data_IF_683344734358
#
_entry.id   IF_683344734358
#
_cell.length_a   1.000
_cell.length_b   1.000
_cell.length_c   1.000
_cell.angle_alpha   90.00
_cell.angle_beta   90.00
_cell.angle_gamma   90.00
#
_symmetry.space_group_name_H-M   'P 1'
#
loop_
_entity.id
_entity.type
_entity.pdbx_description
1 polymer ?
#
# COMPACT_ATOMS: atom_id res chain seq x y z
N UNK A 1 -29.63 19.17 21.02
CA UNK A 1 -30.36 18.80 19.69
C UNK A 1 -29.48 19.42 18.72
N UNK A 2 -29.06 20.49 18.54
CA UNK A 2 -28.20 21.17 17.41
C UNK A 2 -26.87 20.47 17.48
N UNK A 3 -26.14 20.03 18.57
CA UNK A 3 -24.97 18.90 18.86
C UNK A 3 -25.06 17.95 17.74
N UNK A 4 -26.27 16.78 18.71
CA UNK A 4 -26.57 15.81 18.08
C UNK A 4 -26.33 15.68 16.02
N UNK A 5 -27.23 16.47 15.96
CA UNK A 5 -27.46 16.99 14.09
C UNK A 5 -26.07 17.13 13.52
N UNK A 6 -25.26 18.00 13.86
CA UNK A 6 -23.99 18.12 13.81
C UNK A 6 -22.73 16.93 13.56
N UNK A 7 -22.91 16.56 14.66
CA UNK A 7 -22.17 14.87 15.31
C UNK A 7 -22.59 14.42 13.83
N UNK A 8 -24.25 13.67 13.88
CA UNK A 8 -24.43 12.90 12.55
C UNK A 8 -24.32 13.39 11.43
N UNK A 9 -24.19 14.15 10.61
CA UNK A 9 -23.66 15.17 9.70
C UNK A 9 -21.82 14.41 9.45
N UNK A 10 -21.13 15.10 10.54
CA UNK A 10 -19.83 14.71 10.39
C UNK A 10 -19.93 13.37 10.39
N UNK A 11 -20.09 12.42 10.79
CA UNK A 11 -20.20 10.84 10.60
C UNK A 11 -20.59 10.31 9.87
N UNK A 12 -21.48 11.08 8.76
CA UNK A 12 -22.30 10.83 7.59
C UNK A 12 -20.84 11.38 6.65
N UNK A 13 -20.42 12.31 6.47
CA UNK A 13 -19.47 13.18 5.73
C UNK A 13 -17.78 11.94 5.46
N UNK A 14 -17.85 11.60 7.03
CA UNK A 14 -16.54 10.51 6.90
C UNK A 14 -16.44 9.10 6.49
N UNK A 15 -17.97 8.60 6.51
CA UNK A 15 -18.38 7.40 5.54
C UNK A 15 -18.48 7.49 4.15
N UNK A 16 -18.88 8.70 3.65
CA UNK A 16 -18.76 9.18 2.28
C UNK A 16 -17.63 9.39 1.63
N UNK A 17 -16.48 9.77 2.87
CA UNK A 17 -15.04 9.80 2.16
C UNK A 17 -14.16 8.14 1.92
N UNK A 18 -15.23 7.56 2.30
CA UNK A 18 -14.61 5.52 3.08
C UNK A 18 -14.87 5.07 1.48
N UNK A 19 -15.76 5.69 0.25
CA UNK A 19 -16.43 4.44 -0.63
C UNK A 19 -15.62 5.08 -1.83
N UNK A 20 -14.36 6.45 -1.91
CA UNK A 20 -13.88 6.90 -2.94
C UNK A 20 -12.09 6.23 -3.00
N UNK A 21 -11.88 5.06 -2.61
CA UNK A 21 -10.41 4.51 -2.36
C UNK A 21 -10.47 2.99 -2.88
N UNK A 22 -8.97 2.70 -2.73
CA UNK A 22 -9.04 1.25 -2.54
C UNK A 22 -9.48 0.48 -1.57
N UNK A 23 -10.01 -0.73 -1.43
CA UNK A 23 -10.82 -1.64 -0.37
C UNK A 23 -9.26 -2.08 -0.26
N UNK A 24 -9.48 -2.35 1.52
CA UNK A 24 -8.28 -3.16 2.46
C UNK A 24 -8.66 -3.49 3.30
N UNK A 25 -10.00 -4.25 3.75
CA UNK A 25 -10.97 -4.72 4.76
C UNK A 25 -10.19 -5.39 5.07
N UNK A 26 -10.29 -6.58 3.84
CA UNK A 26 -9.54 -8.05 4.08
C UNK A 26 -8.34 -8.36 3.67
N UNK A 27 -7.70 -7.73 3.77
CA UNK A 27 -6.09 -7.71 3.33
C UNK A 27 -5.83 -9.10 3.96
N UNK A 28 -4.52 -9.78 3.44
CA UNK A 28 -3.93 -10.81 4.77
C UNK A 28 -2.41 -9.80 4.31
N UNK A 29 -1.94 -9.69 5.50
CA UNK A 29 -0.65 -9.54 5.91
C UNK A 29 0.54 -10.67 6.25
N UNK A 30 1.06 -10.88 5.09
CA UNK A 30 2.09 -12.67 5.93
C UNK A 30 2.84 -11.83 6.26
N UNK A 31 3.16 -12.52 7.85
CA UNK A 31 4.53 -11.89 8.17
C UNK A 31 5.94 -12.32 7.64
N UNK A 32 6.91 -12.08 7.68
CA UNK A 32 8.18 -12.62 6.96
C UNK A 32 9.10 -12.31 8.28
N UNK A 33 10.19 -13.45 8.43
CA UNK A 33 11.64 -12.90 9.03
C UNK A 33 12.56 -12.63 8.46
N UNK A 34 12.98 -11.26 8.42
CA UNK A 34 13.99 -10.79 8.04
C UNK A 34 15.21 -10.98 8.96
N UNK A 35 16.25 -11.19 8.25
CA UNK A 35 17.69 -10.26 8.58
C UNK A 35 17.89 -8.89 8.99
N UNK A 36 17.30 -8.25 7.79
CA UNK A 36 17.89 -7.33 7.63
C UNK A 36 16.78 -5.83 8.13
N UNK A 37 15.58 -6.27 8.39
CA UNK A 37 14.52 -5.52 8.92
C UNK A 37 13.51 -6.19 9.89
N UNK A 38 13.46 -5.29 10.85
CA UNK A 38 12.57 -5.60 11.97
C UNK A 38 11.26 -5.87 11.71
N UNK A 39 10.04 -6.35 12.09
CA UNK A 39 9.07 -6.92 11.96
C UNK A 39 8.09 -5.54 11.93
N UNK A 40 8.29 -4.34 12.58
CA UNK A 40 8.22 -3.18 13.03
C UNK A 40 8.11 -2.22 12.03
N UNK A 41 9.78 -2.63 11.32
CA UNK A 41 9.73 -1.80 10.42
C UNK A 41 9.09 -2.05 9.01
N UNK A 42 9.06 -3.45 8.66
CA UNK A 42 8.35 -4.16 7.58
C UNK A 42 7.02 -3.61 7.81
N UNK A 43 6.44 -3.60 8.70
CA UNK A 43 4.86 -3.52 8.87
C UNK A 43 4.98 -1.72 8.71
N UNK A 44 5.81 -1.09 9.17
CA UNK A 44 5.55 0.78 8.63
C UNK A 44 5.79 0.59 7.02
N UNK A 45 6.62 0.10 6.42
CA UNK A 45 6.34 0.44 5.28
C UNK A 45 5.29 -0.53 4.27
N UNK A 46 4.72 -1.33 4.94
CA UNK A 46 2.86 -1.75 4.48
C UNK A 46 2.49 -1.39 4.49
N UNK A 47 2.00 -0.35 5.54
CA UNK A 47 1.54 0.83 6.16
C UNK A 47 1.25 1.83 5.49
N UNK A 48 2.20 2.24 4.53
CA UNK A 48 2.33 3.24 3.87
C UNK A 48 1.97 2.42 2.56
N UNK A 49 2.03 1.73 2.02
CA UNK A 49 1.25 0.72 0.37
C UNK A 49 -0.07 0.96 1.03
N UNK A 50 -0.42 0.60 2.30
CA UNK A 50 -2.14 0.06 1.92
C UNK A 50 -2.57 1.99 2.02
N UNK A 51 -2.03 2.56 2.86
CA UNK A 51 -2.75 4.25 2.43
C UNK A 51 -2.77 4.56 1.49
N UNK A 52 -1.58 4.07 0.26
CA UNK A 52 -1.46 4.72 -0.88
C UNK A 52 -2.58 4.24 -1.43
N UNK A 53 -2.76 2.73 -1.35
CA UNK A 53 -4.01 1.95 -2.14
C UNK A 53 -5.06 2.79 -1.95
N UNK A 54 -5.22 2.62 -0.67
CA UNK A 54 -6.75 3.59 -0.13
C UNK A 54 -6.63 4.49 -0.84
N UNK A 55 -6.01 5.57 -1.11
CA UNK A 55 -6.32 6.81 -1.37
C UNK A 55 -6.63 6.64 -3.13
N UNK A 56 -5.87 5.72 -4.10
CA UNK A 56 -5.30 6.12 -4.86
C UNK A 56 -6.07 4.97 -6.16
N UNK A 57 -5.99 3.85 -5.42
CA UNK A 57 -6.49 2.37 -6.40
C UNK A 57 -7.75 1.91 -6.26
N UNK A 58 -8.75 3.48 -6.83
CA UNK A 58 -10.44 3.26 -7.20
C UNK A 58 -10.85 1.82 -7.69
N UNK A 59 -11.90 1.49 -6.88
CA UNK A 59 -12.04 -0.02 -7.49
C UNK A 59 -11.43 -0.68 -7.72
N UNK A 60 -10.64 -1.04 -6.58
CA UNK A 60 -9.38 -2.24 -6.61
C UNK A 60 -9.50 -2.78 -5.08
N UNK A 61 -9.44 -4.28 -5.27
CA UNK A 61 -9.76 -4.77 -3.69
C UNK A 61 -8.44 -5.09 -3.22
N UNK A 62 -7.68 -5.12 -2.14
CA UNK A 62 -6.11 -5.50 -1.89
C UNK A 62 -6.36 -6.82 -1.20
N UNK A 63 -6.03 -8.19 -1.77
CA UNK A 63 -6.30 -9.90 -1.12
C UNK A 63 -4.93 -9.91 -0.22
N UNK A 64 -3.72 -8.86 -0.76
CA UNK A 64 -2.77 -9.69 -0.03
C UNK A 64 -1.35 -8.67 -0.03
N UNK A 65 -0.44 -8.91 1.00
CA UNK A 65 1.16 -8.22 0.43
C UNK A 65 1.77 -8.37 1.78
N UNK A 66 2.44 -8.49 1.26
CA UNK A 66 3.94 -9.17 2.14
C UNK A 66 5.26 -8.63 1.75
N UNK A 67 6.75 -8.58 2.50
CA UNK A 67 7.56 -8.60 2.64
C UNK A 67 8.55 -9.22 0.86
N UNK A 68 8.63 -8.50 0.29
CA UNK A 68 10.07 -9.36 -0.86
C UNK A 68 10.68 -10.60 -0.79
N UNK A 69 11.66 -10.11 0.75
CA UNK A 69 12.64 -11.37 1.01
C UNK A 69 13.88 -10.09 0.68
N UNK A 70 14.97 -10.97 1.90
CA UNK A 70 16.18 -9.88 1.91
C UNK A 70 16.69 -10.29 0.69
N UNK A 71 16.91 -11.68 -0.16
CA UNK A 71 17.59 -11.64 -1.30
C UNK A 71 16.79 -11.10 -2.47
N UNK A 72 15.91 -11.01 -2.55
CA UNK A 72 15.36 -10.37 -3.83
C UNK A 72 15.27 -9.09 -3.76
N UNK A 73 15.14 -8.39 -2.43
CA UNK A 73 15.04 -7.14 -2.38
C UNK A 73 16.79 -6.44 -2.49
N UNK A 74 17.22 -7.00 -2.09
CA UNK A 74 18.67 -6.66 -2.40
C UNK A 74 19.04 -5.67 -3.97
N UNK A 75 18.22 -6.60 -4.97
CA UNK A 75 18.34 -6.49 -6.41
C UNK A 75 17.79 -4.79 -6.59
N UNK A 76 17.33 -4.25 -5.70
CA UNK A 76 16.26 -3.01 -6.28
C UNK A 76 17.11 -1.87 -5.30
N UNK A 77 18.30 -2.00 -4.78
CA UNK A 77 19.04 -0.97 -4.25
C UNK A 77 19.61 0.23 -5.23
N UNK A 78 19.22 0.38 -6.29
CA UNK A 78 19.29 1.45 -7.16
C UNK A 78 18.28 2.58 -6.76
N UNK A 79 16.78 2.12 -6.66
CA UNK A 79 15.93 2.87 -6.25
C UNK A 79 16.30 3.74 -5.29
N UNK A 80 16.70 3.09 -3.82
CA UNK A 80 17.56 3.50 -2.87
C UNK A 80 18.42 5.25 -3.61
N UNK A 81 19.22 4.86 -4.25
CA UNK A 81 20.25 5.71 -4.67
C UNK A 81 19.81 6.33 -5.60
N UNK A 82 18.79 6.46 -6.67
CA UNK A 82 18.69 7.36 -7.46
C UNK A 82 17.33 8.50 -6.61
N UNK A 83 17.17 7.95 -5.43
CA UNK A 83 16.17 8.96 -4.29
C UNK A 83 17.31 9.53 -3.36
N UNK A 84 18.16 9.63 -3.36
CA UNK A 84 19.32 9.83 -2.57
C UNK A 84 19.14 9.34 -0.83
N UNK A 85 18.52 7.99 -1.13
CA UNK A 85 17.92 7.56 0.04
C UNK A 85 19.09 6.28 0.80
N UNK A 86 19.06 5.82 1.78
CA UNK A 86 20.08 5.08 2.40
C UNK A 86 19.32 3.72 2.09
N UNK A 87 18.16 3.52 2.40
CA UNK A 87 17.45 1.80 2.18
C UNK A 87 16.33 1.83 1.34
N UNK A 88 16.08 0.63 1.07
CA UNK A 88 15.00 0.50 -0.12
C UNK A 88 14.05 -1.12 0.76
N UNK A 89 12.52 -0.96 0.49
CA UNK A 89 11.94 -2.15 1.19
C UNK A 89 11.17 -2.04 -0.35
N UNK A 90 11.06 -3.34 -0.70
CA UNK A 90 10.10 -3.76 -1.45
C UNK A 90 9.55 -4.67 -0.62
N UNK A 91 7.65 -4.31 -1.29
CA UNK A 91 6.83 -5.33 -0.76
C UNK A 91 5.89 -5.98 -2.34
N UNK A 92 5.33 -7.09 -2.11
CA UNK A 92 4.70 -7.71 -3.21
C UNK A 92 3.16 -8.00 -2.82
N UNK A 93 2.35 -7.87 -3.67
CA UNK A 93 0.84 -7.73 -3.50
C UNK A 93 0.38 -8.26 -4.57
N UNK A 94 -1.14 -8.57 -4.50
CA UNK A 94 -1.82 -9.03 -5.08
C UNK A 94 -3.31 -8.30 -4.61
N UNK A 95 -4.03 -8.17 -6.02
CA UNK A 95 -5.35 -6.88 -5.63
C UNK A 95 -6.27 -7.55 -6.37
N UNK A 96 -7.64 -7.13 -6.54
CA UNK A 96 -8.83 -7.62 -7.65
C UNK A 96 -9.13 -6.09 -7.99
N UNK A 97 -9.31 -6.09 -9.33
CA UNK A 97 -10.16 -4.84 -10.01
C UNK A 97 -11.37 -5.43 -10.68
N UNK A 98 -12.28 -4.21 -10.43
CA UNK A 98 -14.02 -4.24 -10.58
C UNK A 98 -13.89 -3.60 -12.00
N UNK A 99 -15.40 -4.16 -12.11
CA UNK A 99 -15.66 -3.31 -13.77
C UNK A 99 -15.62 -1.98 -14.43
N UNK A 100 -15.25 -1.26 -13.36
CA UNK A 100 -14.22 0.01 -13.63
C UNK A 100 -13.02 -0.19 -14.53
N UNK A 101 -12.09 -1.08 -13.88
CA UNK A 101 -10.51 -1.00 -14.08
C UNK A 101 -10.20 -0.12 -14.02
N UNK A 102 -10.26 0.25 -12.51
CA UNK A 102 -9.76 1.13 -11.59
C UNK A 102 -10.06 2.49 -11.57
N UNK A 103 -9.06 3.25 -12.40
CA UNK A 103 -8.21 4.76 -12.99
C UNK A 103 -9.15 4.51 -14.80
N UNK A 104 -9.74 3.53 -15.19
CA UNK A 104 -9.74 3.12 -16.52
C UNK A 104 -8.24 2.36 -17.28
N UNK A 105 -6.72 2.36 -16.21
CA UNK A 105 -5.36 2.49 -16.69
C UNK A 105 -5.26 0.78 -16.40
N UNK A 106 -6.18 0.09 -15.73
CA UNK A 106 -6.10 -1.51 -14.69
C UNK A 106 -7.39 -2.26 -16.08
N UNK A 107 -7.19 -3.76 -16.35
CA UNK A 107 -8.21 -4.48 -17.11
C UNK A 107 -9.34 -4.85 -15.98
N UNK A 108 -10.15 -4.24 -16.29
CA UNK A 108 -11.81 -4.33 -15.82
C UNK A 108 -11.87 -6.07 -15.17
N UNK A 109 -12.12 -6.69 -14.11
CA UNK A 109 -12.63 -7.52 -13.79
C UNK A 109 -11.46 -8.95 -13.79
N UNK A 110 -10.28 -8.00 -13.04
CA UNK A 110 -8.93 -8.78 -13.21
C UNK A 110 -8.33 -8.85 -11.90
N UNK A 111 -7.30 -9.94 -11.57
CA UNK A 111 -6.79 -9.98 -10.81
C UNK A 111 -5.18 -9.83 -10.95
N UNK A 112 -4.42 -8.77 -10.38
CA UNK A 112 -3.13 -8.88 -10.36
C UNK A 112 -2.88 -8.80 -9.54
N UNK A 113 -1.26 -10.57 -9.33
CA UNK A 113 -0.44 -10.68 -8.85
C UNK A 113 0.69 -10.29 -8.85
N UNK A 114 1.72 -10.66 -8.17
CA UNK A 114 3.34 -10.02 -8.21
C UNK A 114 3.37 -8.32 -8.51
N UNK A 115 2.38 -7.87 -7.59
CA UNK A 115 2.18 -6.08 -7.71
C UNK A 115 3.48 -5.69 -7.07
N UNK A 116 4.31 -4.73 -7.36
CA UNK A 116 5.34 -4.50 -5.84
C UNK A 116 5.36 -2.97 -5.87
N UNK A 117 5.28 -2.91 -4.31
CA UNK A 117 5.44 -1.32 -4.14
C UNK A 117 7.12 -1.43 -3.93
N UNK A 118 7.37 -0.41 -4.24
CA UNK A 118 8.87 0.10 -3.64
C UNK A 118 8.94 1.75 -2.62
N UNK A 119 9.61 1.33 -1.80
CA UNK A 119 9.50 2.59 -0.76
C UNK A 119 11.14 2.56 -0.17
N UNK A 120 11.61 3.61 0.23
CA UNK A 120 12.93 3.98 0.50
C UNK A 120 12.70 4.84 1.54
N UNK A 121 13.70 4.95 2.30
CA UNK A 121 14.03 6.30 3.63
C UNK A 121 15.40 6.27 3.57
N UNK A 122 15.62 7.50 4.94
CA UNK A 122 16.65 7.56 4.82
C UNK A 122 17.72 7.44 6.79
N UNK A 123 18.92 6.93 6.75
CA UNK A 123 19.10 7.01 7.76
C UNK A 123 18.24 6.48 9.19
N UNK A 124 17.15 5.27 8.73
CA UNK A 124 16.36 4.77 9.69
C UNK A 124 14.92 5.73 10.01
N UNK A 125 14.73 6.51 9.15
CA UNK A 125 13.43 7.35 8.99
C UNK A 125 12.34 6.78 8.13
N UNK A 126 11.76 7.39 8.27
CA UNK A 126 10.34 7.19 7.64
C UNK A 126 10.17 6.60 6.18
N UNK A 127 9.70 5.65 5.76
CA UNK A 127 9.33 4.80 4.34
C UNK A 127 8.49 5.68 3.58
N UNK A 128 8.95 5.76 2.25
CA UNK A 128 8.86 6.59 1.31
C UNK A 128 8.31 6.07 0.06
N UNK A 129 7.06 5.63 -0.07
CA UNK A 129 6.57 5.23 -1.32
C UNK A 129 7.17 5.84 -2.61
N UNK A 130 7.79 5.35 -3.62
CA UNK A 130 8.40 6.24 -4.95
C UNK A 130 8.08 5.42 -5.96
N UNK A 131 7.65 4.08 -6.10
CA UNK A 131 7.52 3.36 -6.98
C UNK A 131 6.67 2.15 -6.90
N UNK A 132 5.59 1.49 -8.00
CA UNK A 132 4.80 0.67 -7.94
C UNK A 132 4.87 -0.20 -9.36
N UNK A 133 4.37 -1.38 -9.73
CA UNK A 133 3.93 -2.10 -10.67
C UNK A 133 4.50 -3.63 -10.71
N UNK A 134 5.01 -4.12 -11.68
CA UNK A 134 5.37 -5.30 -11.81
C UNK A 134 6.76 -5.29 -11.94
#
# INVERSE_FOLDING_TARGET
MKKLIALMMALLCVMSLVGCGGDVKNVKITEYTSEKYSNDEIKDAIDVAIDYFTKEFEGCTLTEITYLGDDENDDWQEFADRNNATDVIVLVSSFDVDASGGDGSLNPNSTYTNWKWILVRTDGGKWKHVDHGY
#
